data_IF_211755271242
#
_entry.id   IF_211755271242
#
_cell.length_a   1.000
_cell.length_b   1.000
_cell.length_c   1.000
_cell.angle_alpha   90.00
_cell.angle_beta   90.00
_cell.angle_gamma   90.00
#
_symmetry.space_group_name_H-M   'P 1'
#
loop_
_entity.id
_entity.type
_entity.pdbx_description
1 polymer ?
#
# COMPACT_ATOMS: atom_id res chain seq x y z
N UNK A 1 -32.03 -54.27 -6.86
CA UNK A 1 -31.77 -52.80 -6.85
C UNK A 1 -31.49 -51.87 -8.33
N UNK A 2 -32.42 -50.76 -8.21
CA UNK A 2 -32.28 -50.10 -9.79
C UNK A 2 -31.22 -49.18 -9.81
N UNK A 3 -30.44 -49.19 -10.83
CA UNK A 3 -29.03 -49.01 -10.74
C UNK A 3 -28.85 -47.13 -11.28
N UNK A 4 -30.23 -46.59 -11.80
CA UNK A 4 -30.57 -45.24 -11.92
C UNK A 4 -30.95 -44.27 -10.83
N UNK A 5 -30.91 -45.37 -9.65
CA UNK A 5 -31.56 -44.59 -8.50
C UNK A 5 -30.10 -44.06 -7.64
N UNK A 6 -29.52 -45.27 -7.59
CA UNK A 6 -28.14 -44.85 -6.77
C UNK A 6 -27.11 -44.05 -7.58
N UNK A 7 -27.02 -43.40 -9.06
CA UNK A 7 -26.59 -42.85 -9.83
C UNK A 7 -26.51 -41.30 -9.19
N UNK A 8 -28.40 -41.18 -8.97
CA UNK A 8 -29.28 -40.03 -8.20
C UNK A 8 -28.39 -39.34 -7.11
N UNK A 9 -28.63 -40.74 -6.28
CA UNK A 9 -28.52 -40.86 -4.87
C UNK A 9 -26.79 -39.83 -4.97
N UNK A 10 -25.80 -40.79 -5.41
CA UNK A 10 -24.36 -40.72 -5.44
C UNK A 10 -24.12 -39.13 -5.90
N UNK A 11 -24.65 -38.85 -6.79
CA UNK A 11 -24.21 -37.15 -7.72
C UNK A 11 -25.11 -36.10 -6.76
N UNK A 12 -26.16 -36.39 -6.16
CA UNK A 12 -26.48 -35.37 -5.07
C UNK A 12 -25.50 -34.90 -3.82
N UNK A 13 -24.76 -36.22 -3.19
CA UNK A 13 -24.50 -36.41 -2.15
C UNK A 13 -22.56 -35.68 -2.64
N UNK A 14 -22.14 -35.70 -3.45
CA UNK A 14 -20.82 -35.43 -3.53
C UNK A 14 -20.78 -33.69 -4.26
N UNK A 15 -21.85 -33.37 -4.93
CA UNK A 15 -21.83 -31.67 -5.06
C UNK A 15 -22.29 -31.19 -3.64
N UNK A 16 -22.85 -31.14 -2.71
CA UNK A 16 -23.12 -30.61 -1.41
C UNK A 16 -22.07 -30.64 -0.69
N UNK A 17 -21.08 -31.71 -0.48
CA UNK A 17 -19.81 -32.18 0.29
C UNK A 17 -18.92 -31.22 -0.61
N UNK A 18 -18.73 -31.22 -1.67
CA UNK A 18 -17.33 -30.91 -2.39
C UNK A 18 -17.65 -29.59 -2.65
N UNK A 19 -18.80 -28.77 -2.64
CA UNK A 19 -19.06 -27.67 -3.19
C UNK A 19 -19.65 -26.42 -2.34
N UNK A 20 -19.81 -27.17 -1.14
CA UNK A 20 -19.81 -25.97 0.09
C UNK A 20 -18.68 -25.42 0.91
N UNK A 21 -17.84 -26.33 0.46
CA UNK A 21 -16.50 -26.59 1.32
C UNK A 21 -15.69 -25.67 0.66
N UNK A 22 -15.69 -25.37 -1.02
CA UNK A 22 -14.76 -24.52 -1.46
C UNK A 22 -15.13 -23.47 -2.01
N UNK A 23 -15.92 -22.44 -0.98
CA UNK A 23 -16.30 -21.03 -1.40
C UNK A 23 -16.35 -20.47 -0.40
N UNK A 24 -15.58 -20.66 1.40
CA UNK A 24 -15.49 -20.27 2.41
C UNK A 24 -14.18 -19.69 2.70
N UNK A 25 -12.92 -20.21 1.68
CA UNK A 25 -11.45 -19.87 1.89
C UNK A 25 -10.96 -18.65 1.08
N UNK A 26 -12.16 -17.48 0.30
CA UNK A 26 -11.56 -16.73 -0.18
C UNK A 26 -11.91 -15.20 0.50
N UNK A 27 -12.26 -15.16 1.90
CA UNK A 27 -12.42 -14.03 2.61
C UNK A 27 -11.58 -13.84 3.33
N UNK A 28 -10.60 -13.06 2.63
CA UNK A 28 -9.85 -11.72 3.04
C UNK A 28 -8.48 -12.33 3.62
N UNK A 29 -7.58 -12.33 3.16
CA UNK A 29 -6.25 -12.52 4.14
C UNK A 29 -6.30 -11.20 4.66
N UNK A 30 -6.44 -11.32 5.89
CA UNK A 30 -6.97 -9.91 7.09
C UNK A 30 -5.33 -9.88 7.29
N UNK A 31 -5.13 -8.42 6.81
CA UNK A 31 -3.74 -8.13 6.91
C UNK A 31 -3.56 -7.86 8.44
N UNK A 32 -2.80 -8.89 8.93
CA UNK A 32 -2.29 -8.78 10.33
C UNK A 32 -0.83 -7.50 10.77
N UNK A 33 -1.51 -6.88 10.75
CA UNK A 33 -0.75 -5.26 11.70
C UNK A 33 -0.34 -5.75 12.84
N UNK A 34 1.20 -6.14 13.03
CA UNK A 34 1.52 -6.13 14.74
C UNK A 34 0.85 -4.93 15.35
N UNK A 35 0.11 -5.24 16.42
CA UNK A 35 -0.19 -4.34 17.22
C UNK A 35 0.56 -3.57 17.64
N UNK A 36 0.81 -2.24 17.41
CA UNK A 36 2.04 -0.76 17.56
C UNK A 36 1.85 -1.09 19.07
N UNK A 37 2.93 -1.86 19.80
CA UNK A 37 3.25 -1.12 21.39
C UNK A 37 3.29 0.25 21.33
N UNK A 38 2.44 1.01 22.40
CA UNK A 38 1.92 2.66 22.24
C UNK A 38 3.14 2.77 23.26
N UNK A 39 4.24 3.16 22.05
CA UNK A 39 5.48 4.11 23.11
C UNK A 39 5.09 5.27 22.17
N UNK A 40 5.07 6.66 22.82
CA UNK A 40 4.92 7.84 22.09
C UNK A 40 3.84 7.79 21.16
N UNK A 41 2.50 8.12 21.05
CA UNK A 41 1.57 8.25 19.99
C UNK A 41 2.07 9.54 19.14
N UNK A 42 3.46 9.72 18.60
CA UNK A 42 2.83 10.77 17.87
C UNK A 42 1.92 11.16 16.69
N UNK A 43 1.65 12.37 17.49
CA UNK A 43 -0.23 12.65 16.35
C UNK A 43 0.58 12.80 14.76
N UNK A 44 -0.22 11.91 14.24
CA UNK A 44 0.23 12.42 12.98
C UNK A 44 -0.87 13.22 12.49
N UNK A 45 -0.92 14.44 11.85
CA UNK A 45 -2.39 15.75 11.43
C UNK A 45 -2.69 15.15 10.05
N UNK A 46 -3.89 14.98 10.53
CA UNK A 46 -4.93 14.33 9.69
C UNK A 46 -5.32 14.77 8.44
N UNK A 47 -4.50 16.47 7.98
CA UNK A 47 -4.03 16.48 6.69
C UNK A 47 -2.91 15.48 5.93
N UNK A 48 -1.89 15.33 7.01
CA UNK A 48 -1.18 14.31 6.55
C UNK A 48 -1.73 12.61 6.09
N UNK A 49 -2.34 12.73 6.80
CA UNK A 49 -2.58 10.87 6.48
C UNK A 49 -3.84 10.75 5.13
N UNK A 50 -5.06 12.39 4.86
CA UNK A 50 -4.86 12.58 3.59
C UNK A 50 -3.66 12.58 2.07
N UNK A 51 -2.76 12.96 2.63
CA UNK A 51 -1.89 13.11 1.72
C UNK A 51 -1.40 11.61 1.57
N UNK A 52 -1.46 10.84 2.60
CA UNK A 52 -1.11 9.71 2.17
C UNK A 52 -1.91 8.40 1.70
N UNK A 53 -3.14 8.66 1.74
CA UNK A 53 -4.11 8.02 0.94
C UNK A 53 -4.56 7.98 -0.40
N UNK A 54 -3.67 9.01 -1.03
CA UNK A 54 -3.58 9.12 -2.25
C UNK A 54 -2.12 8.92 -2.61
N UNK A 55 -1.05 8.93 -1.71
CA UNK A 55 0.52 8.82 -1.62
C UNK A 55 0.19 7.19 -2.10
N UNK A 56 -0.26 6.11 -1.28
CA UNK A 56 -0.40 4.82 -1.02
C UNK A 56 -1.03 4.14 -2.51
N UNK A 57 -1.63 5.07 -3.20
CA UNK A 57 -2.34 4.60 -4.57
C UNK A 57 -1.13 4.51 -5.75
N UNK A 58 0.41 5.08 -5.39
CA UNK A 58 1.21 4.47 -6.22
C UNK A 58 1.59 2.95 -6.89
N UNK A 59 1.85 2.70 -8.09
CA UNK A 59 2.04 1.83 -8.53
C UNK A 59 3.79 0.97 -7.74
N UNK A 60 3.81 -0.29 -7.07
CA UNK A 60 4.53 -0.67 -7.04
C UNK A 60 5.23 -2.05 -7.76
N UNK A 61 6.61 -2.39 -7.87
CA UNK A 61 7.06 -3.89 -8.27
C UNK A 61 6.17 -4.93 -7.37
N UNK A 62 5.31 -5.39 -8.75
CA UNK A 62 4.32 -6.71 -8.27
C UNK A 62 3.09 -6.69 -6.89
N UNK A 63 3.17 -4.54 -6.88
CA UNK A 63 1.97 -4.44 -6.38
C UNK A 63 2.25 -4.31 -4.54
N UNK A 64 3.94 -4.77 -4.30
CA UNK A 64 4.18 -5.14 -2.76
C UNK A 64 4.34 -3.69 -1.50
N UNK A 65 4.16 -2.46 -2.52
CA UNK A 65 3.91 -1.57 -1.82
C UNK A 65 5.28 -1.05 -0.63
N UNK A 66 6.72 -0.95 -1.13
CA UNK A 66 7.69 -1.55 -0.34
C UNK A 66 8.26 -0.03 0.55
N UNK A 67 7.08 1.07 0.82
CA UNK A 67 7.50 1.93 1.66
C UNK A 67 6.62 1.91 3.01
N UNK A 68 7.57 2.72 4.02
CA UNK A 68 7.37 2.52 5.68
C UNK A 68 7.62 4.06 5.76
N UNK A 69 6.67 4.69 6.33
CA UNK A 69 6.37 6.77 6.92
C UNK A 69 6.82 6.48 8.27
N UNK A 70 7.48 7.30 9.03
CA UNK A 70 7.35 7.46 10.42
C UNK A 70 7.48 8.93 10.60
N UNK A 71 7.07 9.34 11.66
CA UNK A 71 6.99 10.87 11.77
C UNK A 71 8.82 10.96 12.54
N UNK A 72 9.01 12.36 12.69
CA UNK A 72 10.41 13.00 12.62
C UNK A 72 10.35 14.37 13.25
N UNK A 73 9.23 14.66 13.02
CA UNK A 73 8.98 16.09 14.13
C UNK A 73 7.67 16.49 13.56
N UNK A 74 7.12 17.51 14.05
CA UNK A 74 5.62 17.96 13.57
C UNK A 74 5.37 17.61 12.42
N UNK A 75 6.31 18.40 11.37
CA UNK A 75 5.77 18.47 9.85
C UNK A 75 6.84 17.55 9.21
N UNK A 76 7.55 16.63 9.59
CA UNK A 76 8.47 15.93 9.15
C UNK A 76 8.50 14.54 9.38
N UNK A 77 9.08 13.96 7.89
CA UNK A 77 8.43 12.29 8.29
C UNK A 77 9.72 11.89 7.11
N UNK A 78 10.24 10.57 8.06
CA UNK A 78 10.81 9.87 7.20
C UNK A 78 10.37 8.68 6.41
N UNK A 79 10.76 8.56 5.14
CA UNK A 79 10.77 7.72 4.52
C UNK A 79 11.64 6.28 4.30
N UNK A 80 10.90 4.88 4.50
CA UNK A 80 12.09 3.63 4.34
C UNK A 80 11.22 2.78 3.32
N UNK A 81 12.19 2.14 3.15
CA UNK A 81 12.36 0.78 2.53
C UNK A 81 11.63 -0.50 3.64
N UNK A 82 10.47 -1.11 2.99
CA UNK A 82 10.00 -1.95 4.31
C UNK A 82 10.51 -3.05 3.49
N UNK A 83 11.65 -3.39 4.62
CA UNK A 83 12.40 -4.79 4.50
C UNK A 83 11.41 -6.30 3.49
N UNK A 84 10.51 -6.13 4.61
CA UNK A 84 9.31 -7.42 4.37
C UNK A 84 8.52 -7.51 3.23
N UNK A 85 8.60 -6.67 2.15
CA UNK A 85 8.04 -6.54 0.92
C UNK A 85 9.28 -6.21 -0.71
N UNK A 86 10.03 -6.70 0.51
CA UNK A 86 11.65 -6.61 -1.00
C UNK A 86 11.31 -7.82 -1.75
N UNK A 87 11.43 -8.25 -2.88
CA UNK A 87 11.92 -9.15 -3.73
C UNK A 87 13.21 -9.40 -4.07
N UNK A 88 13.70 -9.91 -3.50
CA UNK A 88 15.24 -10.26 -4.03
C UNK A 88 15.68 -11.21 -5.13
N UNK A 89 14.57 -11.91 -5.67
CA UNK A 89 14.59 -12.85 -6.52
C UNK A 89 14.54 -12.27 -7.90
N UNK A 90 13.53 -10.89 -7.87
CA UNK A 90 13.33 -10.41 -9.41
C UNK A 90 13.64 -8.73 -9.29
N UNK A 91 14.07 -8.33 -8.16
CA UNK A 91 14.65 -6.80 -7.50
C UNK A 91 15.95 -6.67 -6.77
N UNK A 92 17.35 -7.66 -7.20
CA UNK A 92 18.30 -8.10 -6.31
C UNK A 92 18.92 -7.05 -5.67
N UNK A 93 18.65 -5.68 -6.33
CA UNK A 93 19.44 -4.52 -6.09
C UNK A 93 18.23 -4.04 -5.15
N UNK A 94 17.41 -3.95 -5.17
CA UNK A 94 16.34 -3.17 -4.76
C UNK A 94 16.11 -1.71 -5.83
N UNK A 95 15.67 -1.82 -6.88
CA UNK A 95 16.17 -0.98 -7.67
C UNK A 95 14.53 -0.38 -8.41
N UNK A 96 13.36 -1.74 -8.59
CA UNK A 96 12.21 -1.55 -8.60
C UNK A 96 11.61 -1.15 -7.85
N UNK A 97 12.14 -1.35 -6.15
CA UNK A 97 11.56 -0.87 -4.56
C UNK A 97 11.73 0.65 -4.66
N UNK A 98 13.09 1.06 -5.13
CA UNK A 98 12.99 2.70 -5.07
C UNK A 98 12.63 3.36 -6.03
N UNK A 99 12.14 2.79 -7.02
CA UNK A 99 11.64 3.56 -8.34
C UNK A 99 10.42 3.72 -7.27
N UNK A 100 9.28 2.53 -6.65
CA UNK A 100 8.44 2.55 -6.41
C UNK A 100 7.64 3.46 -5.19
N UNK A 101 9.03 3.90 -4.38
CA UNK A 101 9.59 4.89 -3.45
C UNK A 101 8.45 6.11 -4.62
N UNK A 102 9.78 6.48 -4.89
CA UNK A 102 9.84 7.37 -5.85
C UNK A 102 8.26 8.04 -6.62
N UNK A 103 7.91 6.96 -6.71
CA UNK A 103 6.21 7.31 -7.38
C UNK A 103 5.11 7.37 -6.04
N UNK A 104 5.41 6.88 -5.34
CA UNK A 104 5.05 6.92 -4.14
C UNK A 104 4.84 8.97 -3.77
N UNK A 105 6.22 9.05 -3.24
CA UNK A 105 6.70 10.31 -3.27
C UNK A 105 5.85 11.35 -4.13
N UNK A 106 6.27 10.98 -5.53
CA UNK A 106 5.44 12.08 -6.51
C UNK A 106 3.57 12.51 -5.98
N UNK A 107 2.92 11.03 -5.46
CA UNK A 107 1.55 11.23 -5.80
C UNK A 107 1.42 12.19 -4.32
N UNK A 108 2.32 11.89 -3.49
CA UNK A 108 2.34 12.98 -1.81
C UNK A 108 2.48 14.23 -2.20
N UNK A 109 3.11 14.24 -3.06
CA UNK A 109 3.58 15.71 -3.34
C UNK A 109 2.72 16.66 -4.31
N UNK A 110 2.02 15.71 -5.05
CA UNK A 110 1.06 16.70 -5.71
C UNK A 110 -0.53 16.67 -5.13
N UNK A 111 -0.66 15.76 -4.10
CA UNK A 111 -1.35 15.59 -2.94
C UNK A 111 -1.31 17.02 -2.09
N UNK A 112 -0.16 16.83 -1.48
CA UNK A 112 0.09 18.18 -0.93
C UNK A 112 -0.05 19.31 -1.27
N UNK A 113 0.77 20.01 -2.55
CA UNK A 113 0.81 20.74 -3.22
C UNK A 113 -0.87 21.32 -3.57
N UNK A 114 -1.64 20.61 -4.04
CA UNK A 114 -3.41 20.57 -4.03
C UNK A 114 -3.99 21.27 -2.73
N UNK A 115 -3.45 20.60 -1.50
CA UNK A 115 -3.73 21.13 -0.46
C UNK A 115 -3.49 22.13 -0.09
N UNK A 116 -2.17 23.07 -0.49
CA UNK A 116 -1.60 24.28 -0.11
C UNK A 116 -0.19 24.06 0.79
N UNK A 117 0.76 22.76 0.44
CA UNK A 117 1.91 23.02 0.77
C UNK A 117 2.67 22.06 -0.66
N UNK A 118 3.67 23.20 0.33
CA UNK A 118 5.25 22.21 -0.57
C UNK A 118 5.75 21.43 0.30
N UNK A 119 6.65 20.57 -0.21
CA UNK A 119 6.69 19.41 0.17
C UNK A 119 8.46 19.66 0.41
N UNK A 120 9.65 19.56 0.84
CA UNK A 120 10.82 20.15 0.83
C UNK A 120 11.77 17.92 0.82
N UNK A 121 12.11 18.07 0.04
CA UNK A 121 12.74 16.42 0.14
C UNK A 121 14.41 16.40 0.39
N UNK A 122 14.84 15.79 1.16
CA UNK A 122 16.62 15.12 1.59
C UNK A 122 16.76 13.87 1.78
N UNK A 123 17.49 13.32 0.70
CA UNK A 123 18.01 12.44 0.60
C UNK A 123 19.06 11.91 1.80
N UNK A 124 18.66 10.84 2.55
CA UNK A 124 20.09 10.52 4.13
C UNK A 124 20.35 9.40 3.46
N UNK A 125 19.94 8.38 2.67
CA UNK A 125 21.08 7.04 2.18
C UNK A 125 21.27 6.35 2.99
N UNK A 126 20.82 6.05 4.65
CA UNK A 126 20.76 5.45 5.53
C UNK A 126 20.30 3.70 5.69
N UNK A 127 21.02 3.03 5.48
CA UNK A 127 20.51 2.00 5.10
C UNK A 127 18.95 1.42 4.48
N UNK A 128 18.18 1.69 5.14
CA UNK A 128 16.77 1.47 4.59
C UNK A 128 15.86 2.64 4.49
N UNK A 129 16.43 3.87 5.28
CA UNK A 129 15.79 5.04 5.77
C UNK A 129 16.23 5.84 3.98
N UNK A 130 15.48 6.26 3.43
CA UNK A 130 15.83 6.66 2.71
C UNK A 130 16.10 8.12 1.62
N UNK A 131 14.37 9.16 2.10
CA UNK A 131 15.02 10.38 2.35
C UNK A 131 13.75 11.00 3.61
N UNK A 132 14.07 12.34 4.43
CA UNK A 132 13.47 12.88 4.82
C UNK A 132 12.64 13.63 4.04
N UNK A 133 11.02 14.09 4.52
CA UNK A 133 10.52 14.91 3.69
C UNK A 133 9.61 15.64 4.71
N UNK A 134 9.76 16.85 4.52
CA UNK A 134 9.42 18.19 5.02
C UNK A 134 8.35 19.15 4.46
N UNK A 135 6.96 19.13 5.32
CA UNK A 135 5.88 19.81 4.83
C UNK A 135 6.04 21.32 5.21
N UNK A 136 5.94 22.08 4.47
CA UNK A 136 5.27 23.61 4.73
C UNK A 136 4.15 24.13 4.63
N UNK A 137 3.77 25.15 4.85
CA UNK A 137 2.44 26.13 4.37
C UNK A 137 3.02 26.43 2.98
N UNK A 138 2.15 26.80 2.05
CA UNK A 138 2.64 27.40 0.27
C UNK A 138 1.23 27.81 -0.08
N UNK A 139 0.76 28.59 -1.08
CA UNK A 139 -0.01 28.37 -2.08
C UNK A 139 -0.45 27.02 -2.93
N UNK A 140 -1.71 26.41 -2.83
CA UNK A 140 -1.86 25.80 -3.48
C UNK A 140 -1.34 25.91 -5.30
N UNK A 141 -1.31 24.21 -4.96
CA UNK A 141 -0.60 23.97 -6.76
C UNK A 141 -1.60 23.06 -7.61
N UNK A 142 -2.62 23.99 -8.02
CA UNK A 142 -3.78 22.67 -8.25
C UNK A 142 -3.13 21.42 -8.88
N UNK A 143 -3.78 20.08 -8.45
CA UNK A 143 -3.46 19.01 -9.53
C UNK A 143 -4.41 18.16 -10.25
N UNK A 144 -4.93 17.69 -11.25
CA UNK A 144 -6.27 17.17 -11.15
C UNK A 144 -6.41 15.43 -10.34
N UNK A 145 -6.66 15.17 -9.00
CA UNK A 145 -6.78 14.31 -8.40
C UNK A 145 -7.03 12.97 -8.78
N UNK A 146 -8.37 13.54 -9.75
CA UNK A 146 -9.21 11.78 -10.80
C UNK A 146 -7.69 11.14 -11.52
N UNK A 147 -6.53 11.93 -11.79
CA UNK A 147 -5.46 11.37 -12.69
C UNK A 147 -4.73 9.95 -11.78
N UNK A 148 -4.65 10.63 -10.29
CA UNK A 148 -3.85 9.74 -9.16
C UNK A 148 -4.97 8.60 -8.85
N UNK A 149 -6.62 8.73 -8.61
CA UNK A 149 -7.56 7.99 -8.08
C UNK A 149 -7.65 7.39 -9.44
N UNK A 150 -8.20 7.21 -10.44
CA UNK A 150 -8.17 6.67 -11.79
C UNK A 150 -7.38 5.88 -12.59
N UNK A 151 -5.97 6.09 -12.46
CA UNK A 151 -4.80 5.45 -12.82
C UNK A 151 -5.17 4.17 -12.85
N UNK A 152 -4.12 3.23 -13.72
CA UNK A 152 -4.59 1.94 -13.47
C UNK A 152 -3.51 0.51 -14.45
N UNK A 153 -2.72 -0.17 -14.20
CA UNK A 153 -1.75 -0.77 -15.03
C UNK A 153 -2.58 -1.09 -16.02
N UNK A 154 -2.95 -0.97 -17.25
CA UNK A 154 -3.61 -2.13 -18.20
C UNK A 154 -2.69 -2.77 -19.02
N UNK A 155 -2.68 -4.31 -19.00
CA UNK A 155 -1.79 -5.46 -19.81
C UNK A 155 -2.72 -5.35 -20.92
#
# INVERSE_FOLDING_TARGET
MNRRRFLQAGGIGLLTIAGGSLFTDFHGAERVYPEAKAEDTLIIPHEFLNFLSYAVLAPSGHNTQPWLIRPAGENSFIVSLNRKCLLPAVDPMNRESILSIGAFMENLILTAGNSGYSTETEIIGSSTDILKLTLRKSKSNPYNMNSITGRRTVR
#
